data_IF_054647342324
#
_entry.id   IF_054647342324
#
_cell.length_a   1.000
_cell.length_b   1.000
_cell.length_c   1.000
_cell.angle_alpha   90.00
_cell.angle_beta   90.00
_cell.angle_gamma   90.00
#
_symmetry.space_group_name_H-M   'P 1'
#
loop_
_entity.id
_entity.type
_entity.pdbx_description
1 polymer ?
#
# COMPACT_ATOMS: atom_id res chain seq x y z
N UNK A 1 19.30 6.72 38.45
CA UNK A 1 19.95 6.59 37.43
C UNK A 1 19.42 5.50 36.64
N UNK A 2 19.89 4.31 36.81
CA UNK A 2 19.57 3.25 35.97
C UNK A 2 18.13 3.01 35.68
N UNK A 3 16.87 3.71 36.60
CA UNK A 3 15.34 3.85 36.37
C UNK A 3 15.47 4.67 35.24
N UNK A 4 16.20 5.66 35.19
CA UNK A 4 15.63 6.77 34.27
C UNK A 4 16.39 6.30 32.56
N UNK A 5 17.64 5.39 32.73
CA UNK A 5 17.93 5.23 31.33
C UNK A 5 17.03 3.79 31.26
N UNK A 6 16.67 3.15 32.33
CA UNK A 6 15.53 1.89 31.76
C UNK A 6 14.17 3.02 31.15
N UNK A 7 13.40 3.55 31.58
CA UNK A 7 12.46 4.74 31.09
C UNK A 7 12.77 5.31 29.63
N UNK A 8 14.22 5.62 29.52
CA UNK A 8 14.86 6.17 27.95
C UNK A 8 14.53 4.80 27.16
N UNK A 9 15.00 3.99 26.92
CA UNK A 9 14.85 2.59 26.29
C UNK A 9 13.80 2.28 26.11
N UNK A 10 12.76 2.34 26.81
CA UNK A 10 11.31 2.12 26.99
C UNK A 10 10.94 3.01 25.75
N UNK A 11 11.16 4.34 26.01
CA UNK A 11 10.36 5.60 25.29
C UNK A 11 11.16 5.33 23.72
N UNK A 12 12.42 4.51 23.92
CA UNK A 12 12.85 4.68 22.41
C UNK A 12 12.42 3.76 21.31
N UNK A 13 11.95 2.31 22.23
CA UNK A 13 11.38 0.99 21.40
C UNK A 13 9.36 1.62 20.95
N UNK A 14 9.11 2.22 21.72
CA UNK A 14 7.73 3.04 21.45
C UNK A 14 7.91 3.63 20.38
N UNK A 15 8.83 4.93 20.50
CA UNK A 15 9.09 5.48 19.10
C UNK A 15 9.21 4.87 17.94
N UNK A 16 10.21 3.98 17.77
CA UNK A 16 10.60 3.23 16.89
C UNK A 16 9.11 2.42 16.24
N UNK A 17 7.96 1.81 16.81
CA UNK A 17 6.87 1.26 16.76
C UNK A 17 6.05 2.36 15.98
N UNK A 18 5.96 3.55 16.88
CA UNK A 18 4.82 4.57 16.61
C UNK A 18 5.14 5.53 15.20
N UNK A 19 6.42 6.12 15.51
CA UNK A 19 6.95 6.41 14.03
C UNK A 19 6.41 6.25 12.85
N UNK A 20 7.04 5.33 12.25
CA UNK A 20 6.84 4.62 10.76
C UNK A 20 5.07 4.48 10.91
N UNK A 21 4.68 4.28 12.07
CA UNK A 21 3.21 4.18 12.04
C UNK A 21 2.64 5.64 11.37
N UNK A 22 2.71 6.24 12.21
CA UNK A 22 2.53 7.75 11.56
C UNK A 22 2.71 8.19 10.32
N UNK A 23 4.20 8.04 10.04
CA UNK A 23 4.65 8.32 8.58
C UNK A 23 3.67 7.90 7.51
N UNK A 24 3.64 6.87 7.61
CA UNK A 24 2.78 5.86 6.81
C UNK A 24 1.21 6.64 6.67
N UNK A 25 0.46 7.09 7.75
CA UNK A 25 -0.65 7.56 7.93
C UNK A 25 -0.61 8.97 6.97
N UNK A 26 -0.07 9.60 7.42
CA UNK A 26 0.23 10.91 7.03
C UNK A 26 0.92 11.16 5.53
N UNK A 27 1.63 10.07 5.00
CA UNK A 27 2.14 9.73 3.36
C UNK A 27 0.25 9.59 2.68
N UNK A 28 -0.09 8.36 3.41
CA UNK A 28 -1.90 8.14 2.87
C UNK A 28 -2.69 8.97 2.83
N UNK A 29 -2.17 10.09 3.74
CA UNK A 29 -3.30 11.27 3.87
C UNK A 29 -2.66 12.52 2.67
N UNK A 30 -1.42 12.35 2.20
CA UNK A 30 -1.07 13.22 1.74
C UNK A 30 -1.35 13.38 0.03
N UNK A 31 -1.69 14.83 -0.45
CA UNK A 31 -1.95 15.07 -2.46
C UNK A 31 -0.80 14.43 -2.59
N UNK A 32 -0.11 14.46 -2.48
CA UNK A 32 1.40 13.83 -3.27
C UNK A 32 1.11 11.99 -3.54
N UNK A 33 0.32 11.25 -2.79
CA UNK A 33 -0.03 9.44 -2.51
C UNK A 33 -1.13 9.49 -3.21
N UNK A 34 -2.19 10.62 -3.03
CA UNK A 34 -3.38 10.64 -4.46
C UNK A 34 -2.85 10.86 -5.76
N UNK A 35 -2.18 11.81 -6.05
CA UNK A 35 -1.64 12.20 -7.40
C UNK A 35 -0.89 10.78 -7.84
N UNK A 36 0.00 10.45 -6.93
CA UNK A 36 0.60 9.83 -7.78
C UNK A 36 0.02 8.00 -8.17
N UNK A 37 -1.01 7.67 -7.29
CA UNK A 37 -2.36 6.79 -7.71
C UNK A 37 -2.64 7.27 -9.10
N UNK A 38 -3.14 8.04 -9.41
CA UNK A 38 -3.72 9.02 -10.74
C UNK A 38 -2.69 9.08 -11.70
N UNK A 39 -0.94 9.40 -11.69
CA UNK A 39 -0.17 9.07 -12.73
C UNK A 39 0.33 7.48 -12.72
N UNK A 40 -0.05 6.81 -11.69
CA UNK A 40 0.24 5.47 -12.22
C UNK A 40 -0.97 4.98 -12.99
N UNK A 41 -2.30 5.24 -12.57
CA UNK A 41 -3.37 4.41 -13.68
C UNK A 41 -3.37 5.11 -15.32
N UNK A 42 -3.21 6.50 -14.95
CA UNK A 42 -2.52 7.33 -16.52
C UNK A 42 -1.64 6.34 -17.47
N UNK A 43 -0.17 6.30 -17.23
CA UNK A 43 0.76 5.62 -17.46
C UNK A 43 0.32 3.97 -17.77
N UNK A 44 -0.14 3.46 -16.62
CA UNK A 44 -0.96 2.06 -17.26
C UNK A 44 -1.78 2.15 -18.33
N UNK A 45 -2.50 3.28 -18.46
CA UNK A 45 -3.62 3.14 -19.69
C UNK A 45 -2.97 3.94 -20.76
N UNK A 46 -1.75 4.47 -20.70
CA UNK A 46 -1.22 4.90 -22.00
C UNK A 46 -0.39 3.32 -22.57
N UNK A 47 0.29 2.63 -21.83
CA UNK A 47 1.19 1.90 -21.85
C UNK A 47 -0.26 0.57 -22.53
N UNK A 48 -1.01 0.50 -22.06
CA UNK A 48 -2.49 -0.70 -22.76
C UNK A 48 -2.52 0.07 -23.83
N UNK A 49 -2.83 1.22 -24.25
CA UNK A 49 -3.11 1.84 -26.00
C UNK A 49 -1.96 1.63 -26.67
N UNK A 50 -0.87 1.73 -26.03
CA UNK A 50 0.34 1.05 -26.98
C UNK A 50 0.47 0.15 -27.26
N UNK A 51 -0.08 -0.55 -26.01
CA UNK A 51 0.06 -2.77 -26.30
C UNK A 51 -0.75 -3.04 -27.50
N UNK A 52 -1.95 -2.38 -27.43
CA UNK A 52 -3.44 -2.71 -27.98
C UNK A 52 -2.44 -2.17 -29.74
N UNK A 53 -2.40 -1.69 -29.86
CA UNK A 53 -2.11 -0.50 -30.91
C UNK A 53 -0.70 -1.14 -31.76
N UNK A 54 -0.07 -1.98 -31.31
CA UNK A 54 1.11 -3.10 -31.37
C UNK A 54 0.38 -4.40 -31.98
N UNK A 55 -0.46 -4.96 -31.31
CA UNK A 55 -0.65 -6.16 -30.48
C UNK A 55 -2.09 -6.60 -30.26
N UNK A 56 -2.62 -6.12 -31.71
CA UNK A 56 -4.16 -6.34 -31.65
C UNK A 56 -4.58 -8.39 -31.75
N UNK A 57 -4.09 -8.77 -31.43
CA UNK A 57 -4.77 -10.36 -31.17
C UNK A 57 -4.43 -10.73 -29.98
N UNK A 58 -3.53 -10.04 -28.86
CA UNK A 58 -2.84 -10.04 -27.53
C UNK A 58 -4.01 -9.47 -26.54
N UNK A 59 -4.99 -10.53 -25.90
CA UNK A 59 -5.78 -9.98 -25.00
C UNK A 59 -4.49 -9.62 -22.83
N UNK A 60 -5.15 -8.79 -22.55
CA UNK A 60 -4.76 -8.83 -21.12
C UNK A 60 -5.36 -9.92 -20.51
N UNK A 61 -4.37 -10.93 -19.58
CA UNK A 61 -5.58 -11.43 -18.52
C UNK A 61 -6.50 -11.02 -17.91
N UNK A 62 -5.49 -10.03 -17.05
CA UNK A 62 -5.99 -9.14 -15.88
C UNK A 62 -5.83 -7.69 -15.57
N UNK A 63 -6.92 -6.82 -15.59
CA UNK A 63 -6.47 -5.30 -15.50
C UNK A 63 -6.73 -4.94 -14.06
N UNK A 64 -5.15 -4.45 -13.65
CA UNK A 64 -5.21 -3.90 -12.20
C UNK A 64 -5.96 -2.82 -11.63
N UNK A 65 -6.95 -2.16 -12.41
CA UNK A 65 -7.30 -1.18 -12.67
C UNK A 65 -8.51 -1.40 -12.62
N UNK A 66 -9.11 -2.53 -12.96
CA UNK A 66 -10.93 -3.22 -13.12
C UNK A 66 -11.35 -3.39 -11.73
N UNK A 67 -12.01 -2.58 -11.24
CA UNK A 67 -13.07 -3.30 -10.20
C UNK A 67 -13.88 -4.53 -10.55
N UNK A 68 -13.25 -5.57 -9.61
CA UNK A 68 -13.90 -6.60 -9.85
C UNK A 68 -15.00 -7.09 -9.31
N UNK A 69 -15.45 -7.60 -8.94
CA UNK A 69 -17.07 -8.23 -7.87
C UNK A 69 -16.64 -8.89 -7.35
N UNK A 70 -15.37 -10.01 -7.36
CA UNK A 70 -14.47 -10.44 -6.24
C UNK A 70 -14.07 -9.79 -5.31
N UNK A 71 -13.29 -8.54 -5.37
CA UNK A 71 -12.87 -7.04 -4.78
C UNK A 71 -13.69 -6.67 -3.99
N UNK A 72 -15.07 -6.76 -4.24
CA UNK A 72 -16.32 -6.27 -3.20
C UNK A 72 -16.37 -6.95 -2.30
N UNK A 73 -16.03 -8.41 -2.01
CA UNK A 73 -16.35 -9.34 -1.10
C UNK A 73 -15.20 -9.20 -0.27
N UNK A 74 -14.18 -8.70 -0.90
CA UNK A 74 -12.53 -8.78 0.21
C UNK A 74 -12.70 -7.70 1.04
N UNK A 75 -12.98 -8.33 2.44
CA UNK A 75 -12.91 -7.06 3.46
C UNK A 75 -11.24 -6.18 3.10
N UNK A 76 -11.31 -5.16 2.65
CA UNK A 76 -10.53 -4.42 2.64
C UNK A 76 -10.00 -4.14 4.23
N UNK A 77 -8.75 -4.58 4.67
CA UNK A 77 -8.06 -3.92 6.25
C UNK A 77 -8.06 -2.10 6.07
N UNK A 78 -8.77 -1.63 7.28
CA UNK A 78 -8.73 -0.33 7.43
C UNK A 78 -7.39 -0.39 7.64
N UNK A 79 -6.47 -0.89 8.12
CA UNK A 79 -4.81 -1.01 8.92
C UNK A 79 -4.30 -2.61 8.18
N UNK A 80 -3.52 -2.02 6.89
CA UNK A 80 -2.39 -3.52 6.61
C UNK A 80 -1.07 -2.76 7.22
N UNK A 81 -0.44 -4.01 8.50
CA UNK A 81 0.78 -3.77 8.85
C UNK A 81 1.56 -4.11 7.92
N UNK A 82 2.40 -3.24 7.64
CA UNK A 82 3.60 -3.04 6.39
C UNK A 82 5.03 -3.41 7.45
N UNK A 83 4.99 -4.50 8.64
CA UNK A 83 6.11 -5.41 8.63
C UNK A 83 6.04 -6.51 8.21
N UNK A 84 7.02 -6.92 7.38
CA UNK A 84 7.48 -8.34 7.25
C UNK A 84 7.12 -9.21 7.68
N UNK A 85 5.88 -9.27 8.81
CA UNK A 85 5.30 -10.11 9.17
C UNK A 85 4.01 -11.19 8.23
N UNK A 86 4.54 -12.40 8.27
CA UNK A 86 3.37 -13.06 7.28
C UNK A 86 1.84 -12.23 8.08
N UNK A 87 0.73 -12.66 6.70
CA UNK A 87 -0.81 -12.23 7.02
C UNK A 87 -1.31 -13.85 7.84
N UNK A 88 -1.91 -13.47 8.77
CA UNK A 88 -2.81 -14.82 9.29
C UNK A 88 -3.22 -15.84 8.31
N UNK A 89 -2.69 -16.97 8.64
CA UNK A 89 -3.09 -17.92 7.50
C UNK A 89 -4.99 -17.62 7.71
N UNK A 90 -5.18 -17.79 6.49
CA UNK A 90 -6.90 -18.12 6.34
C UNK A 90 -6.93 -19.31 5.97
N UNK A 91 -7.79 -19.79 6.90
CA UNK A 91 -8.44 -21.57 7.24
C UNK A 91 -9.60 -21.88 6.52
#
# INVERSE_FOLDING_TARGET
MENELLKLTRAMEALRVNLPKHVVEDNKKSRGFETGLVWMEYDYQLALARFHARYLNLKIEEDPFKLLPKDSNVPMANEQQFDDSLPPLED
#
